data_IF_659153178802
#
_entry.id   IF_659153178802
#
_cell.length_a   1.000
_cell.length_b   1.000
_cell.length_c   1.000
_cell.angle_alpha   90.00
_cell.angle_beta   90.00
_cell.angle_gamma   90.00
#
_symmetry.space_group_name_H-M   'P 1'
#
loop_
_entity.id
_entity.type
_entity.pdbx_description
1 polymer ?
#
# COMPACT_ATOMS: atom_id res chain seq x y z
N UNK A 1 13.83 5.30 -14.46
CA UNK A 1 12.91 5.06 -14.30
C UNK A 1 12.91 4.71 -12.59
N UNK A 2 12.10 5.05 -12.05
CA UNK A 2 11.30 4.40 -10.65
C UNK A 2 10.40 3.58 -10.67
N UNK A 3 10.83 2.72 -10.46
CA UNK A 3 10.00 1.73 -10.58
C UNK A 3 8.66 0.86 -9.56
N UNK A 4 8.33 0.44 -9.54
CA UNK A 4 7.23 -0.06 -8.46
C UNK A 4 7.47 -1.34 -7.82
N UNK A 5 8.55 -1.67 -8.02
CA UNK A 5 8.98 -3.05 -8.39
C UNK A 5 9.10 -3.14 -6.43
N UNK A 6 8.90 -5.06 -5.89
CA UNK A 6 9.20 -5.18 -4.58
C UNK A 6 10.47 -6.43 -4.89
N UNK A 7 11.91 -5.87 -4.39
CA UNK A 7 12.82 -5.85 -3.81
C UNK A 7 12.92 -6.76 -2.77
N UNK A 8 14.04 -7.66 -2.72
CA UNK A 8 13.32 -8.95 -1.94
C UNK A 8 14.97 -9.36 -1.78
N UNK A 9 15.38 -9.37 -0.19
CA UNK A 9 17.00 -9.79 0.13
C UNK A 9 16.47 -10.62 0.64
N UNK A 10 17.21 -12.51 0.03
CA UNK A 10 17.70 -13.29 0.55
C UNK A 10 18.70 -13.09 2.08
N UNK A 11 18.03 -13.37 3.18
CA UNK A 11 18.73 -13.32 4.15
C UNK A 11 20.16 -14.32 4.54
N UNK A 12 20.09 -15.42 4.08
CA UNK A 12 21.01 -16.82 4.14
C UNK A 12 22.14 -16.36 3.22
N UNK A 13 21.97 -15.60 2.11
CA UNK A 13 22.48 -15.24 0.59
C UNK A 13 23.35 -13.77 0.77
N UNK A 14 22.60 -13.12 1.33
CA UNK A 14 22.74 -11.63 1.25
C UNK A 14 22.60 -11.12 -0.09
N UNK A 15 21.69 -11.45 -1.32
CA UNK A 15 21.42 -11.00 -2.82
C UNK A 15 20.16 -10.58 -2.52
N UNK A 16 20.08 -9.57 -3.57
CA UNK A 16 18.74 -9.19 -4.04
C UNK A 16 18.14 -9.92 -5.35
N UNK A 17 17.04 -9.72 -5.01
CA UNK A 17 16.29 -10.29 -6.20
C UNK A 17 14.94 -8.68 -6.76
N UNK A 18 14.21 -8.93 -7.80
CA UNK A 18 13.10 -7.91 -7.77
C UNK A 18 12.16 -8.71 -8.16
N UNK A 19 11.09 -8.11 -7.58
CA UNK A 19 9.58 -8.92 -7.87
C UNK A 19 8.37 -8.27 -8.05
N UNK A 20 7.65 -8.27 -8.99
CA UNK A 20 6.67 -7.71 -9.60
C UNK A 20 7.06 -7.87 -11.63
N UNK A 21 6.39 -8.57 -12.06
CA UNK A 21 6.20 -8.81 -13.55
C UNK A 21 5.51 -7.46 -14.27
N UNK A 22 4.92 -7.75 -15.15
CA UNK A 22 4.47 -7.00 -16.48
C UNK A 22 3.32 -7.11 -15.92
N UNK A 23 1.94 -5.76 -16.32
CA UNK A 23 1.03 -5.84 -15.31
C UNK A 23 0.85 -4.61 -14.55
N UNK A 24 -0.71 -3.97 -14.47
CA UNK A 24 -0.76 -2.81 -13.76
C UNK A 24 0.24 -2.97 -12.77
N UNK A 25 0.31 -1.26 -11.82
CA UNK A 25 1.40 -1.25 -10.58
C UNK A 25 0.13 -0.14 -10.11
N UNK A 26 0.64 0.08 -8.47
CA UNK A 26 0.45 1.46 -7.95
C UNK A 26 1.53 2.49 -8.53
N UNK A 27 0.72 3.53 -8.64
CA UNK A 27 1.53 4.88 -8.49
C UNK A 27 3.08 5.08 -7.81
N UNK A 28 3.78 5.30 -8.06
CA UNK A 28 5.15 5.98 -7.19
C UNK A 28 4.26 6.94 -6.10
N UNK A 29 4.83 6.16 -4.68
CA UNK A 29 3.92 6.68 -3.43
C UNK A 29 5.11 6.62 -2.24
N UNK A 30 5.10 7.41 -1.56
CA UNK A 30 6.05 7.64 -0.35
C UNK A 30 4.70 7.56 0.87
N UNK A 31 5.17 7.23 2.01
CA UNK A 31 3.98 7.11 3.00
C UNK A 31 2.67 6.44 3.27
N UNK A 32 2.86 5.45 2.42
CA UNK A 32 1.85 4.56 2.34
C UNK A 32 2.06 3.23 3.25
N UNK A 33 0.95 2.45 3.73
CA UNK A 33 1.87 0.86 4.54
C UNK A 33 1.32 -0.28 3.67
N UNK A 34 3.16 -0.77 3.84
CA UNK A 34 2.59 -2.49 3.04
C UNK A 34 2.58 -3.71 4.30
N UNK A 35 1.25 -4.23 4.25
CA UNK A 35 1.42 -5.17 5.25
C UNK A 35 1.64 -6.69 4.76
N UNK A 36 1.68 -7.51 5.21
CA UNK A 36 1.54 -9.20 4.72
C UNK A 36 0.54 -9.70 5.35
N UNK A 37 0.02 -10.27 4.63
CA UNK A 37 -1.55 -11.77 5.04
C UNK A 37 -0.90 -12.79 4.83
N UNK A 38 -0.89 -13.56 5.67
CA UNK A 38 0.04 -14.87 5.91
C UNK A 38 -1.38 -15.91 5.13
N UNK A 39 -2.35 -15.23 5.15
CA UNK A 39 -3.98 -16.39 5.26
C UNK A 39 -3.68 -16.24 3.64
N UNK A 40 -3.65 -15.00 2.90
CA UNK A 40 -3.78 -14.90 1.92
C UNK A 40 -2.61 -15.05 0.59
N UNK A 41 -1.70 -15.20 1.60
CA UNK A 41 -0.25 -15.01 0.90
C UNK A 41 0.06 -14.08 -0.65
N UNK A 42 -0.11 -12.66 0.59
CA UNK A 42 -0.26 -11.26 -0.52
C UNK A 42 0.01 -10.09 0.39
N UNK A 43 1.03 -9.19 -0.24
CA UNK A 43 1.13 -8.26 0.43
C UNK A 43 0.21 -6.73 0.60
N UNK A 44 -0.46 -5.97 0.84
CA UNK A 44 -1.49 -4.99 0.60
C UNK A 44 -0.67 -3.48 0.81
N UNK A 45 -0.75 -3.11 -0.07
CA UNK A 45 0.18 -1.68 0.04
C UNK A 45 -1.59 -0.71 -0.10
N UNK A 46 -1.51 0.23 0.89
CA UNK A 46 -2.70 1.26 1.31
C UNK A 46 -1.92 2.64 1.20
N UNK A 47 -2.87 3.42 0.45
CA UNK A 47 -2.46 5.19 0.47
C UNK A 47 -1.20 5.70 -0.02
N UNK A 48 -0.80 6.38 0.88
CA UNK A 48 0.60 7.19 0.77
C UNK A 48 -0.01 8.64 -0.22
N UNK A 49 1.16 9.48 0.11
CA UNK A 49 1.60 10.63 -1.05
C UNK A 49 1.93 10.15 -2.55
N UNK A 50 1.20 10.46 -3.67
CA UNK A 50 1.70 10.23 -5.48
C UNK A 50 2.60 11.13 -4.96
N UNK A 51 3.68 10.61 -6.06
CA UNK A 51 5.04 11.86 -6.75
C UNK A 51 5.07 12.26 -7.96
N UNK A 52 3.71 11.94 -8.08
CA UNK A 52 3.24 12.53 -9.28
C UNK A 52 3.08 13.95 -9.08
N UNK A 53 3.60 15.04 -10.09
CA UNK A 53 2.90 16.23 -9.41
C UNK A 53 2.36 17.05 -10.19
N UNK A 54 1.58 16.39 -11.16
CA UNK A 54 0.60 16.60 -12.04
C UNK A 54 -0.67 15.55 -11.99
N UNK A 55 -0.65 14.97 -10.68
CA UNK A 55 -1.18 13.71 -10.75
C UNK A 55 -2.43 14.11 -9.64
N UNK A 56 -2.87 12.91 -8.50
CA UNK A 56 -3.92 12.95 -7.46
C UNK A 56 -3.06 12.80 -6.20
N UNK A 57 -3.09 13.78 -4.87
CA UNK A 57 -2.34 13.82 -3.94
C UNK A 57 -2.16 12.43 -3.40
N UNK A 58 -2.63 12.01 -3.35
CA UNK A 58 -2.99 10.08 -3.29
C UNK A 58 -3.66 8.96 -4.09
N UNK A 59 -3.76 8.43 -3.30
CA UNK A 59 -5.15 6.60 -4.09
C UNK A 59 -5.90 6.23 -3.65
N UNK A 60 -7.23 6.35 -3.70
CA UNK A 60 -8.18 5.35 -3.09
C UNK A 60 -8.24 4.64 -3.23
N UNK A 61 -7.38 3.50 -4.30
CA UNK A 61 -7.52 2.18 -4.54
C UNK A 61 -6.41 1.58 -3.60
N UNK A 62 -7.02 -0.04 -3.34
CA UNK A 62 -6.10 -1.03 -2.41
C UNK A 62 -5.91 -1.05 -3.44
N UNK A 63 -4.12 -1.57 -3.04
CA UNK A 63 -3.42 -2.75 -3.99
C UNK A 63 -2.95 -3.50 -3.42
N UNK A 64 -3.41 -5.10 -3.96
CA UNK A 64 -2.84 -6.06 -3.70
C UNK A 64 -1.67 -7.08 -4.56
N UNK A 65 -0.51 -7.40 -3.42
CA UNK A 65 0.38 -8.37 -4.69
C UNK A 65 0.09 -9.34 -4.28
N UNK A 66 0.09 -10.73 -5.11
CA UNK A 66 -0.17 -12.10 -5.15
C UNK A 66 1.20 -12.45 -5.04
N UNK A 67 1.08 -13.01 -3.83
CA UNK A 67 2.97 -13.09 -3.97
C UNK A 67 3.29 -14.76 -4.69
N UNK A 68 2.16 -15.78 -5.03
CA UNK A 68 2.04 -16.79 -5.30
C UNK A 68 2.51 -16.71 -6.96
N UNK A 69 1.23 -15.34 -7.26
CA UNK A 69 1.19 -15.35 -8.85
C UNK A 69 2.17 -14.33 -9.57
N UNK A 70 3.03 -13.65 -8.06
CA UNK A 70 3.89 -12.23 -8.37
C UNK A 70 3.39 -10.85 -9.17
N UNK A 71 2.16 -10.80 -8.57
CA UNK A 71 1.33 -9.56 -9.92
C UNK A 71 0.34 -8.78 -8.90
N UNK A 72 0.62 -7.64 -9.45
CA UNK A 72 -0.52 -6.72 -8.27
C UNK A 72 -1.56 -6.56 -8.98
N UNK A 73 -3.06 -6.44 -7.99
CA UNK A 73 -4.08 -6.19 -8.13
C UNK A 73 -4.47 -4.98 -7.75
N UNK A 74 -5.36 -4.41 -8.92
CA UNK A 74 -6.07 -2.66 -7.73
C UNK A 74 -7.47 -3.64 -7.71
N UNK A 75 -7.74 -2.96 -6.38
CA UNK A 75 -9.08 -2.28 -6.08
C UNK A 75 -9.30 -0.98 -6.36
N UNK A 76 -10.38 -0.31 -7.60
CA UNK A 76 -10.13 0.69 -7.61
C UNK A 76 -11.40 1.47 -6.48
N UNK A 77 -11.21 2.45 -6.25
CA UNK A 77 -12.38 3.52 -5.33
C UNK A 77 -12.49 2.57 -3.77
N UNK A 78 -11.52 1.95 -3.20
CA UNK A 78 -11.62 1.27 -2.32
C UNK A 78 -12.00 1.69 -0.68
N UNK A 79 -11.40 3.01 -0.98
CA UNK A 79 -11.22 4.16 0.20
C UNK A 79 -12.03 5.49 0.26
N UNK A 80 -12.42 5.55 1.22
CA UNK A 80 -13.30 7.35 1.11
C UNK A 80 -12.68 7.97 0.97
N UNK A 81 -11.59 8.08 1.84
CA UNK A 81 -10.42 8.86 1.80
C UNK A 81 -9.13 9.21 1.39
N UNK A 82 -8.17 9.65 1.28
CA UNK A 82 -7.37 9.28 0.54
C UNK A 82 -6.38 9.57 2.29
N UNK A 83 -5.27 8.90 2.11
CA UNK A 83 -4.52 8.95 3.36
C UNK A 83 -2.88 8.47 3.32
N UNK A 84 -2.04 9.27 4.20
CA UNK A 84 -0.60 9.13 4.16
C UNK A 84 -0.16 9.05 5.58
N UNK A 85 1.43 8.55 5.97
CA UNK A 85 1.64 8.75 7.08
C UNK A 85 0.89 8.04 8.28
N UNK A 86 -0.07 6.75 7.95
CA UNK A 86 -0.96 5.68 8.92
C UNK A 86 0.20 4.96 8.98
N UNK A 87 -0.62 4.05 10.38
CA UNK A 87 -0.12 2.73 10.48
C UNK A 87 -0.52 1.80 10.11
N UNK A 88 0.15 0.85 9.96
CA UNK A 88 -0.95 -0.81 9.29
C UNK A 88 -0.52 -1.94 10.16
N UNK A 89 -1.06 -2.56 10.72
CA UNK A 89 -0.61 -4.02 11.60
C UNK A 89 -1.58 -5.19 11.16
N UNK A 90 -1.19 -6.07 10.84
CA UNK A 90 -1.92 -7.42 10.36
C UNK A 90 -2.35 -8.13 12.20
N UNK A 91 -3.60 -8.19 11.99
CA UNK A 91 -4.09 -9.37 13.53
C UNK A 91 -4.30 -10.76 13.06
N UNK A 92 -3.48 -11.55 13.38
CA UNK A 92 -3.73 -13.14 12.90
C UNK A 92 -4.52 -13.46 13.74
N UNK A 93 -5.49 -13.13 14.80
CA UNK A 93 -6.39 -13.73 15.64
C UNK A 93 -7.70 -13.89 14.70
N UNK A 94 -7.93 -11.99 14.08
CA UNK A 94 -9.03 -12.02 13.08
C UNK A 94 -8.74 -12.22 12.00
N UNK A 95 -7.56 -12.20 11.35
CA UNK A 95 -7.38 -12.84 9.95
C UNK A 95 -7.87 -11.11 9.10
N UNK A 96 -6.80 -9.72 10.18
CA UNK A 96 -7.01 -9.07 9.54
C UNK A 96 -6.30 -7.60 9.76
N UNK A 97 -6.30 -6.51 8.49
CA UNK A 97 -5.70 -5.65 8.68
C UNK A 97 -6.00 -4.46 9.24
N UNK A 98 -5.19 -3.58 10.41
CA UNK A 98 -6.14 -2.97 11.47
C UNK A 98 -5.17 -1.28 10.79
N UNK A 99 -5.96 -0.49 10.20
CA UNK A 99 -5.29 0.61 9.76
C UNK A 99 -5.69 1.68 10.40
N UNK A 100 -4.72 2.58 11.15
CA UNK A 100 -4.73 3.79 12.00
C UNK A 100 -4.09 5.17 11.43
N UNK A 101 -4.76 6.16 11.37
CA UNK A 101 -4.27 7.11 11.46
C UNK A 101 -4.08 7.85 10.26
N UNK A 102 -2.74 8.91 9.97
CA UNK A 102 -2.43 9.52 9.24
C UNK A 102 -2.95 10.70 8.95
N UNK A 103 -2.87 11.23 7.63
CA UNK A 103 -3.86 12.74 7.45
C UNK A 103 -3.92 12.44 5.69
N UNK A 104 -5.21 13.25 5.47
CA UNK A 104 -5.24 13.31 4.06
C UNK A 104 -4.17 14.12 2.93
N UNK A 105 -3.62 13.35 2.62
CA UNK A 105 -3.01 14.40 1.69
C UNK A 105 -3.67 15.69 0.38
N UNK A 106 -2.54 16.61 0.68
CA UNK A 106 -3.71 17.66 -0.37
C UNK A 106 -2.91 18.01 -1.40
N UNK A 107 -2.07 17.77 -2.01
CA UNK A 107 -0.72 18.09 -2.77
C UNK A 107 0.08 17.10 -3.32
N UNK A 108 0.16 16.60 -4.37
CA UNK A 108 0.93 15.48 -5.15
C UNK A 108 2.30 15.90 -5.26
N UNK A 109 3.40 14.90 -4.50
CA UNK A 109 4.71 15.13 -4.48
C UNK A 109 5.15 16.13 -3.44
N UNK A 110 4.41 16.85 -2.44
CA UNK A 110 4.39 17.34 -1.84
C UNK A 110 4.29 17.31 0.05
N UNK A 111 5.96 16.87 0.51
CA UNK A 111 6.13 16.11 1.39
C UNK A 111 5.72 16.62 2.91
N UNK A 112 5.97 18.22 3.36
CA UNK A 112 5.96 18.94 3.93
C UNK A 112 4.73 19.47 4.15
N UNK A 113 3.48 19.27 3.01
CA UNK A 113 2.18 19.69 3.55
C UNK A 113 1.41 18.78 4.27
N UNK A 114 0.94 18.44 4.89
CA UNK A 114 -0.30 17.79 5.84
C UNK A 114 -1.71 18.27 5.64
N UNK A 115 -2.39 17.43 5.65
CA UNK A 115 -3.61 17.67 4.89
C UNK A 115 -4.37 17.30 6.60
N UNK A 116 -6.15 16.84 6.85
CA UNK A 116 -6.52 16.70 8.01
C UNK A 116 -6.23 15.43 8.93
N UNK A 117 -6.10 15.62 9.86
CA UNK A 117 -5.38 14.40 10.92
C UNK A 117 -6.58 13.28 10.51
N UNK A 118 -6.59 11.88 10.50
CA UNK A 118 -7.12 11.28 10.14
C UNK A 118 -7.29 10.52 11.82
N UNK A 119 -8.70 9.97 12.49
CA UNK A 119 -8.71 9.82 13.55
C UNK A 119 -9.33 7.88 13.20
N UNK A 120 -9.78 7.91 12.47
CA UNK A 120 -10.76 6.51 12.02
C UNK A 120 -9.71 5.36 12.34
N UNK A 121 -9.70 3.63 12.23
CA UNK A 121 -9.99 2.60 12.29
C UNK A 121 -10.26 2.17 11.32
N UNK A 122 -9.38 1.67 10.07
CA UNK A 122 -10.11 0.79 9.16
C UNK A 122 -9.39 -0.74 9.67
N UNK A 123 -10.50 -1.40 9.28
CA UNK A 123 -10.64 -3.21 9.05
C UNK A 123 -10.00 -3.67 7.81
N UNK A 124 -9.40 -4.59 7.56
CA UNK A 124 -9.46 -4.76 6.31
C UNK A 124 -9.45 -6.58 6.38
N UNK A 125 -10.80 -7.47 5.95
CA UNK A 125 -10.28 -8.89 5.61
C UNK A 125 -9.63 -9.09 4.19
N UNK A 126 -9.26 -9.93 4.08
CA UNK A 126 -9.35 -10.66 2.52
C UNK A 126 -10.43 -11.80 2.83
N UNK A 127 -11.28 -12.09 2.27
CA UNK A 127 -11.87 -12.84 2.40
C UNK A 127 -11.84 -13.80 0.68
N UNK A 128 -11.42 -15.15 0.97
CA UNK A 128 -11.84 -15.59 -0.55
C UNK A 128 -12.90 -16.15 -0.87
N UNK A 129 -13.42 -15.47 -2.24
CA UNK A 129 -14.49 -15.99 -2.67
C UNK A 129 -14.61 -17.84 -2.96
#
# INVERSE_FOLDING_TARGET
MADADIHVLELTKLSWSTMGGDGPRPALTQDASLTHDPKADALLLVGGLTLDPDGAPGTRSLWIFDLRRKRWMEHERFFSNLRRDHVAVYDSRNFAHLIHGGCTPTEAANFYMQGQPLRDVLVLELVRQ
#
